data_IF_958930061956
#
_entry.id   IF_958930061956
#
_cell.length_a   1.000
_cell.length_b   1.000
_cell.length_c   1.000
_cell.angle_alpha   90.00
_cell.angle_beta   90.00
_cell.angle_gamma   90.00
#
_symmetry.space_group_name_H-M   'P 1'
#
loop_
_entity.id
_entity.type
_entity.pdbx_description
1 polymer ?
#
# COMPACT_ATOMS: atom_id res chain seq x y z
N UNK A 1 -46.48 41.82 35.54
CA UNK A 1 -46.55 43.22 34.72
C UNK A 1 -44.76 44.10 35.37
N UNK A 2 -44.57 44.34 34.45
CA UNK A 2 -43.14 45.36 34.83
C UNK A 2 -43.67 46.69 34.96
N UNK A 3 -43.24 47.92 35.47
CA UNK A 3 -42.14 48.71 34.92
C UNK A 3 -40.75 49.06 35.32
N UNK A 4 -39.67 49.14 35.27
CA UNK A 4 -39.12 50.10 34.40
C UNK A 4 -37.87 51.47 35.45
N UNK A 5 -37.27 51.75 35.37
CA UNK A 5 -35.62 51.70 35.36
C UNK A 5 -35.52 53.76 36.15
N UNK A 6 -34.69 54.22 36.71
CA UNK A 6 -33.81 55.18 36.81
C UNK A 6 -33.63 55.44 38.15
N UNK A 7 -32.17 56.16 38.11
CA UNK A 7 -30.47 56.39 37.68
C UNK A 7 -29.73 57.25 38.17
N UNK A 8 -29.06 57.19 38.46
CA UNK A 8 -27.59 58.32 38.53
C UNK A 8 -27.45 58.99 39.94
N UNK A 9 -26.26 58.69 40.58
CA UNK A 9 -25.02 59.31 40.76
C UNK A 9 -24.70 60.68 41.72
N UNK A 10 -23.65 60.75 41.83
CA UNK A 10 -22.53 61.68 42.28
C UNK A 10 -22.08 62.47 43.35
N UNK A 11 -21.12 62.56 43.92
CA UNK A 11 -20.30 63.62 44.34
C UNK A 11 -19.66 64.04 45.62
N UNK A 12 -18.24 63.73 46.40
CA UNK A 12 -17.15 64.34 46.74
C UNK A 12 -16.84 64.54 48.40
N UNK A 13 -15.43 63.98 47.95
CA UNK A 13 -14.51 64.47 49.48
C UNK A 13 -14.31 65.89 49.51
N UNK A 14 -13.55 66.21 50.80
CA UNK A 14 -11.95 66.51 50.50
C UNK A 14 -11.45 67.29 51.84
N UNK A 15 -10.21 66.76 51.64
CA UNK A 15 -8.83 67.35 53.10
C UNK A 15 -8.07 66.53 53.59
N UNK A 16 -6.96 66.38 53.53
CA UNK A 16 -5.50 67.37 53.54
C UNK A 16 -5.47 67.42 54.78
N UNK A 17 -3.70 67.57 55.19
CA UNK A 17 -2.42 67.64 55.42
C UNK A 17 -1.58 67.27 56.14
N UNK A 18 -0.71 67.08 56.20
CA UNK A 18 0.82 67.71 55.67
C UNK A 18 2.05 67.06 56.40
N UNK A 19 3.16 67.47 55.94
CA UNK A 19 4.64 66.88 55.81
C UNK A 19 5.41 66.97 57.04
N UNK A 20 6.46 66.11 56.82
CA UNK A 20 7.83 66.54 57.47
C UNK A 20 9.10 65.44 56.94
N UNK A 21 9.65 66.18 55.71
CA UNK A 21 10.99 65.40 55.71
C UNK A 21 11.92 64.49 56.43
N UNK A 22 12.92 64.04 56.03
CA UNK A 22 13.85 62.83 56.57
C UNK A 22 14.93 61.89 55.81
N UNK A 23 15.45 62.16 54.68
CA UNK A 23 16.38 61.45 53.76
C UNK A 23 17.17 60.57 54.75
N UNK A 24 17.39 59.44 54.46
CA UNK A 24 19.21 58.62 54.46
C UNK A 24 18.32 57.18 54.74
N UNK A 25 18.89 55.90 54.00
CA UNK A 25 18.92 54.74 53.79
C UNK A 25 17.95 54.07 52.59
N UNK A 26 17.92 54.33 51.49
CA UNK A 26 17.77 53.61 50.04
C UNK A 26 18.70 53.08 49.97
N UNK A 27 19.98 52.35 50.20
CA UNK A 27 21.07 51.85 49.41
C UNK A 27 21.56 50.56 50.29
N UNK A 28 20.64 49.85 50.24
CA UNK A 28 20.95 48.50 50.65
C UNK A 28 20.23 47.62 50.84
N UNK A 29 19.67 47.12 49.35
CA UNK A 29 18.38 46.13 49.42
C UNK A 29 18.34 46.29 47.78
N UNK A 30 19.37 46.29 47.06
CA UNK A 30 19.23 45.87 45.76
C UNK A 30 20.28 45.52 45.65
N UNK A 31 21.61 44.57 46.63
CA UNK A 31 22.23 43.53 45.79
C UNK A 31 21.80 41.68 46.28
N UNK A 32 21.06 41.61 46.66
CA UNK A 32 20.48 40.55 47.13
C UNK A 32 19.50 39.87 47.06
N UNK A 33 19.22 39.96 46.05
CA UNK A 33 17.54 39.71 44.76
C UNK A 33 18.49 39.35 43.39
N UNK A 34 19.69 38.96 43.21
CA UNK A 34 20.20 38.76 42.01
C UNK A 34 20.40 37.23 42.35
N UNK A 35 20.49 36.63 43.47
CA UNK A 35 21.71 35.23 43.66
C UNK A 35 20.79 34.32 44.19
N UNK A 36 19.65 33.86 43.26
CA UNK A 36 18.47 32.87 43.72
C UNK A 36 17.80 32.75 42.36
N UNK A 37 18.51 32.81 40.90
CA UNK A 37 18.40 32.30 39.75
C UNK A 37 18.78 31.08 40.03
N UNK A 38 18.10 30.08 40.62
CA UNK A 38 18.89 28.48 40.54
C UNK A 38 18.62 27.88 39.19
N UNK A 39 20.06 27.42 39.15
CA UNK A 39 20.78 26.33 37.96
C UNK A 39 19.54 25.62 37.31
N UNK A 40 19.17 26.46 36.00
CA UNK A 40 18.46 25.73 34.69
C UNK A 40 19.43 25.00 34.15
N UNK A 41 20.22 24.01 34.53
CA UNK A 41 21.04 23.42 33.73
C UNK A 41 20.43 23.40 32.18
N UNK A 42 21.04 24.47 31.61
CA UNK A 42 20.57 24.44 30.16
C UNK A 42 21.46 23.27 29.99
N UNK A 43 20.61 22.25 29.76
CA UNK A 43 20.78 20.81 28.26
C UNK A 43 20.64 21.86 27.19
N UNK A 44 22.41 22.23 26.44
CA UNK A 44 22.06 23.01 24.89
C UNK A 44 21.38 21.59 24.44
N UNK A 45 20.21 21.97 23.89
CA UNK A 45 20.14 21.12 22.90
C UNK A 45 20.86 21.50 21.71
N UNK A 46 21.94 20.29 21.67
CA UNK A 46 22.69 20.22 20.74
C UNK A 46 21.78 19.57 19.68
N UNK A 47 20.84 20.28 18.57
CA UNK A 47 20.19 19.98 17.36
C UNK A 47 21.44 18.68 16.94
N UNK A 48 20.83 17.39 16.96
CA UNK A 48 21.18 16.35 16.68
C UNK A 48 22.15 16.28 15.42
N UNK A 49 23.24 16.54 15.05
CA UNK A 49 23.64 16.34 13.63
C UNK A 49 23.30 15.79 12.46
N UNK A 50 22.18 16.16 11.73
CA UNK A 50 22.06 14.86 10.68
C UNK A 50 23.38 13.88 10.31
N UNK A 51 22.90 12.66 10.73
CA UNK A 51 24.31 11.59 10.04
C UNK A 51 24.15 11.69 8.58
N UNK A 52 25.74 11.56 7.89
CA UNK A 52 25.83 12.07 6.61
C UNK A 52 26.68 10.58 5.88
N UNK A 53 25.89 10.27 4.93
CA UNK A 53 26.74 9.31 4.04
C UNK A 53 27.72 9.97 2.96
N UNK A 54 29.12 9.31 3.57
CA UNK A 54 30.39 10.36 2.79
C UNK A 54 30.52 9.25 1.40
N UNK A 55 30.35 8.24 1.06
CA UNK A 55 30.51 7.18 0.25
C UNK A 55 29.83 5.81 -0.13
N UNK A 56 29.48 5.13 -1.12
CA UNK A 56 28.96 4.23 -1.60
C UNK A 56 29.85 3.71 -2.52
N UNK A 57 30.35 2.38 -2.13
CA UNK A 57 31.48 1.74 -2.99
C UNK A 57 30.77 0.46 -3.57
N UNK A 58 30.67 -0.63 -4.55
CA UNK A 58 30.68 -1.37 -5.42
C UNK A 58 31.81 -2.25 -5.10
N UNK A 59 31.78 -3.36 -4.50
CA UNK A 59 33.69 -4.29 -4.83
C UNK A 59 32.92 -5.65 -5.87
N UNK A 60 33.41 -5.92 -6.10
CA UNK A 60 33.63 -7.00 -7.13
C UNK A 60 34.32 -8.52 -6.71
N UNK A 61 33.81 -9.24 -6.37
CA UNK A 61 34.64 -10.41 -6.26
C UNK A 61 33.94 -11.87 -6.67
N UNK A 62 35.20 -12.89 -7.10
CA UNK A 62 34.39 -14.33 -7.78
C UNK A 62 33.25 -14.84 -7.70
N UNK A 63 32.70 -14.41 -6.47
CA UNK A 63 31.09 -15.09 -5.75
C UNK A 63 30.43 -14.51 -5.55
N UNK A 64 30.49 -13.20 -5.32
CA UNK A 64 29.75 -11.99 -4.46
C UNK A 64 30.18 -11.17 -4.86
N UNK A 65 29.00 -9.96 -5.08
CA UNK A 65 29.33 -8.43 -5.05
C UNK A 65 29.25 -7.89 -3.34
N UNK A 66 30.23 -7.46 -3.29
CA UNK A 66 30.07 -6.37 -1.78
C UNK A 66 29.72 -5.04 -2.12
N UNK A 67 28.79 -4.34 -1.11
CA UNK A 67 28.68 -3.23 -1.03
C UNK A 67 28.73 -2.19 0.29
N UNK A 68 29.00 -1.75 -0.09
CA UNK A 68 29.80 -0.48 1.25
C UNK A 68 29.13 0.91 1.35
N UNK A 69 28.43 1.29 2.37
CA UNK A 69 28.05 2.32 2.66
C UNK A 69 28.96 3.20 3.88
N UNK A 70 29.51 4.22 3.43
CA UNK A 70 30.18 5.10 4.51
C UNK A 70 29.85 5.94 5.37
N UNK A 71 29.41 6.05 6.03
CA UNK A 71 28.65 7.19 7.63
C UNK A 71 29.43 7.45 8.57
N UNK A 72 29.24 9.14 8.50
CA UNK A 72 29.87 9.86 9.67
C UNK A 72 30.09 9.23 10.89
N UNK A 73 28.89 8.53 11.51
CA UNK A 73 28.15 7.99 12.44
C UNK A 73 27.58 6.31 12.51
N UNK A 74 27.16 6.01 13.51
CA UNK A 74 26.70 4.90 13.53
C UNK A 74 24.87 5.35 13.70
N UNK A 75 24.18 4.11 13.23
CA UNK A 75 22.89 4.26 12.60
C UNK A 75 22.46 3.34 12.56
N UNK A 76 20.88 3.13 12.90
CA UNK A 76 19.70 2.02 12.50
C UNK A 76 19.61 1.82 11.44
N UNK A 77 19.62 0.80 10.83
CA UNK A 77 19.23 0.66 8.85
C UNK A 77 18.10 -0.64 9.18
N UNK A 78 17.29 -0.88 8.22
CA UNK A 78 16.52 -2.05 7.66
C UNK A 78 17.02 -2.23 6.57
N UNK A 79 17.35 -3.48 5.47
CA UNK A 79 17.82 -3.94 4.59
C UNK A 79 16.93 -5.31 3.93
N UNK A 80 16.32 -4.85 2.97
CA UNK A 80 15.66 -6.10 2.15
C UNK A 80 15.54 -5.79 0.72
N UNK A 81 14.89 -7.05 0.04
CA UNK A 81 15.13 -7.21 -1.05
C UNK A 81 13.44 -6.93 -1.90
N UNK A 82 13.12 -6.42 -3.13
CA UNK A 82 11.88 -6.45 -3.73
C UNK A 82 12.34 -6.73 -5.66
N UNK A 83 11.19 -7.68 -6.01
CA UNK A 83 10.54 -7.81 -6.90
C UNK A 83 10.46 -7.31 -7.77
N UNK A 84 10.42 -7.51 -9.99
CA UNK A 84 9.67 -6.89 -10.69
C UNK A 84 9.86 -5.40 -10.01
N UNK A 85 11.21 -4.54 -10.23
CA UNK A 85 12.07 -5.51 -10.72
C UNK A 85 12.88 -5.60 -9.95
N UNK A 86 13.78 -6.10 -9.58
CA UNK A 86 15.05 -6.89 -8.71
C UNK A 86 15.67 -5.77 -7.87
N UNK A 87 15.54 -5.70 -6.68
CA UNK A 87 16.16 -4.58 -5.81
C UNK A 87 16.30 -5.00 -4.50
N UNK A 88 17.73 -3.84 -4.02
CA UNK A 88 18.18 -3.88 -2.88
C UNK A 88 17.81 -2.75 -1.99
N UNK A 89 16.59 -2.73 -1.01
CA UNK A 89 16.43 -1.53 -0.66
C UNK A 89 16.99 -1.49 1.26
N UNK A 90 17.88 0.08 1.25
CA UNK A 90 18.36 0.00 2.31
C UNK A 90 17.75 1.16 2.96
N UNK A 91 17.00 1.28 4.09
CA UNK A 91 15.99 2.65 4.51
C UNK A 91 17.61 3.12 6.03
N UNK A 92 17.78 4.30 5.90
CA UNK A 92 18.15 4.86 7.02
C UNK A 92 17.17 5.72 8.27
N UNK A 93 17.67 6.36 9.23
CA UNK A 93 17.10 7.30 9.59
C UNK A 93 17.74 8.66 8.59
N UNK A 94 16.78 10.24 8.88
CA UNK A 94 17.52 10.84 8.19
C UNK A 94 19.10 11.38 7.72
N UNK A 95 19.08 10.92 6.56
CA UNK A 95 20.99 11.14 6.50
C UNK A 95 21.15 12.48 5.47
N UNK A 96 22.00 13.36 5.71
CA UNK A 96 22.63 13.89 4.58
C UNK A 96 23.52 13.24 3.22
N UNK A 97 23.20 13.39 2.31
CA UNK A 97 23.46 12.68 1.15
C UNK A 97 25.03 13.63 0.54
N UNK A 98 26.32 13.54 1.23
CA UNK A 98 27.46 13.83 0.90
C UNK A 98 28.44 12.71 0.64
N UNK A 99 27.82 12.37 -1.04
CA UNK A 99 28.59 11.19 -1.89
C UNK A 99 29.32 12.07 -3.11
N UNK A 100 30.85 11.90 -3.15
CA UNK A 100 31.73 12.49 -4.03
C UNK A 100 31.01 12.25 -5.47
N UNK A 101 31.16 13.39 -6.55
CA UNK A 101 30.88 13.76 -7.78
C UNK A 101 30.49 12.12 -8.64
N UNK A 102 31.00 11.38 -8.25
CA UNK A 102 31.01 9.99 -9.48
C UNK A 102 30.79 8.81 -8.09
N UNK A 103 30.24 8.96 -6.54
CA UNK A 103 30.04 7.50 -6.13
C UNK A 103 28.25 7.27 -6.66
N UNK A 104 27.62 7.85 -7.57
CA UNK A 104 26.03 7.25 -7.59
C UNK A 104 25.70 6.94 -9.05
N UNK A 105 27.06 6.79 -9.89
CA UNK A 105 26.63 6.26 -11.07
C UNK A 105 27.48 5.26 -11.96
N UNK A 106 27.76 4.40 -10.49
CA UNK A 106 28.69 3.32 -10.55
C UNK A 106 27.50 1.61 -11.16
N UNK A 107 27.09 1.61 -12.44
CA UNK A 107 27.43 0.20 -12.63
C UNK A 107 28.19 -0.85 -12.51
N UNK A 108 28.06 -1.49 -11.26
CA UNK A 108 29.80 -2.37 -10.94
C UNK A 108 28.95 -3.81 -10.60
N UNK A 109 29.18 -4.98 -11.23
CA UNK A 109 28.92 -6.49 -11.13
C UNK A 109 27.34 -6.20 -11.31
N UNK A 110 26.42 -7.21 -10.23
CA UNK A 110 24.63 -6.83 -10.57
C UNK A 110 23.80 -6.12 -10.10
N UNK A 111 24.69 -4.78 -9.82
CA UNK A 111 23.66 -3.73 -9.85
C UNK A 111 24.07 -2.79 -10.67
N UNK A 112 22.79 -2.60 -11.19
CA UNK A 112 22.44 -1.83 -12.63
C UNK A 112 22.54 -0.33 -12.11
N UNK A 113 21.79 0.06 -11.60
CA UNK A 113 21.80 1.72 -10.91
C UNK A 113 21.31 2.02 -9.12
N UNK A 114 22.08 2.46 -9.01
CA UNK A 114 21.89 3.19 -7.42
C UNK A 114 21.48 4.60 -7.08
N UNK A 115 20.01 4.56 -6.13
CA UNK A 115 19.11 5.71 -6.08
C UNK A 115 19.16 5.84 -4.81
N UNK A 116 19.18 7.40 -4.19
CA UNK A 116 18.83 7.35 -3.16
C UNK A 116 18.01 8.98 -2.77
N UNK A 117 17.33 9.27 -1.94
CA UNK A 117 16.53 10.23 -1.74
C UNK A 117 16.44 9.91 -0.24
N UNK A 118 15.60 11.25 -0.06
CA UNK A 118 14.46 11.74 1.30
C UNK A 118 13.39 10.51 1.38
N UNK A 119 12.98 9.60 1.81
CA UNK A 119 11.82 9.20 1.57
C UNK A 119 10.80 9.38 2.09
N UNK A 120 10.47 9.80 3.13
CA UNK A 120 9.42 10.60 4.16
C UNK A 120 10.24 11.20 5.40
N UNK A 121 10.02 12.38 5.92
CA UNK A 121 10.38 13.18 7.10
C UNK A 121 10.98 12.19 8.02
N UNK A 122 12.34 11.59 8.70
CA UNK A 122 13.17 11.06 9.32
C UNK A 122 13.42 9.95 8.60
N UNK A 123 12.96 9.17 7.14
CA UNK A 123 13.54 8.64 6.71
C UNK A 123 14.27 8.57 5.38
N UNK A 124 15.79 7.96 5.07
CA UNK A 124 16.38 8.05 4.15
C UNK A 124 16.38 7.10 3.12
N UNK A 125 16.38 6.43 1.95
CA UNK A 125 16.67 5.68 1.50
C UNK A 125 17.44 5.72 0.17
N UNK A 126 18.43 4.30 0.51
CA UNK A 126 18.97 4.08 -0.74
C UNK A 126 18.30 2.77 -1.55
N UNK A 127 18.75 2.68 -2.82
CA UNK A 127 18.17 1.48 -3.35
C UNK A 127 18.81 1.21 -4.33
N UNK A 128 19.43 -0.11 -4.60
CA UNK A 128 19.99 -0.03 -5.82
C UNK A 128 19.22 -1.81 -6.88
N UNK A 129 19.52 -1.17 -7.61
CA UNK A 129 18.31 -1.60 -9.14
C UNK A 129 19.42 -3.15 -9.33
N UNK A 130 18.70 -4.55 -9.74
CA UNK A 130 19.93 -5.60 -9.68
C UNK A 130 19.55 -6.06 -11.14
N UNK A 131 20.32 -6.50 -12.20
CA UNK A 131 20.63 -6.90 -13.25
C UNK A 131 19.79 -8.47 -12.88
N UNK A 132 19.44 -9.15 -11.77
CA UNK A 132 18.79 -10.40 -11.67
C UNK A 132 18.72 -10.75 -10.53
N UNK A 133 18.06 -11.80 -9.52
CA UNK A 133 17.93 -12.10 -8.66
C UNK A 133 18.97 -12.33 -7.79
N UNK A 134 19.11 -11.76 -6.42
CA UNK A 134 20.29 -11.83 -5.76
C UNK A 134 20.10 -12.28 -4.44
N UNK A 135 20.78 -12.87 -3.39
CA UNK A 135 20.80 -13.28 -1.82
C UNK A 135 21.29 -12.16 -1.15
N UNK A 136 20.97 -11.51 -0.08
CA UNK A 136 21.89 -10.87 0.79
C UNK A 136 22.20 -11.84 1.40
N UNK A 137 23.83 -12.12 1.82
CA UNK A 137 24.42 -13.28 2.21
C UNK A 137 24.58 -13.15 3.56
N UNK A 138 25.30 -11.64 4.05
CA UNK A 138 26.05 -11.29 4.85
C UNK A 138 25.75 -9.62 5.44
N UNK A 139 25.60 -9.41 6.53
CA UNK A 139 25.32 -7.85 6.76
C UNK A 139 26.17 -7.67 8.25
N UNK A 140 27.09 -6.84 7.77
CA UNK A 140 27.48 -6.35 8.83
C UNK A 140 27.69 -4.77 9.02
N UNK A 141 28.07 -4.26 10.73
CA UNK A 141 28.67 -2.53 10.62
C UNK A 141 29.75 -2.64 11.27
N UNK A 142 31.25 -1.92 10.44
CA UNK A 142 32.40 -2.12 10.11
C UNK A 142 32.52 -0.54 11.60
N UNK A 143 33.73 -0.21 12.08
CA UNK A 143 34.65 0.60 12.06
C UNK A 143 34.25 2.08 10.72
N UNK A 144 34.23 2.97 10.67
CA UNK A 144 34.94 3.98 9.45
C UNK A 144 36.92 3.97 9.60
N UNK A 145 36.74 4.21 8.47
CA UNK A 145 38.35 4.26 8.42
C UNK A 145 39.26 5.61 8.50
N UNK A 146 38.36 6.43 9.50
CA UNK A 146 39.07 7.84 10.31
C UNK A 146 38.62 7.39 11.86
N UNK A 147 38.22 6.33 11.80
CA UNK A 147 37.81 5.98 13.68
C UNK A 147 36.51 6.39 14.05
N UNK A 148 35.92 7.69 13.44
CA UNK A 148 35.04 8.31 14.05
C UNK A 148 33.23 7.85 13.25
N UNK A 149 33.90 7.27 11.90
CA UNK A 149 32.19 6.75 11.50
C UNK A 149 32.29 5.37 11.32
N UNK A 150 30.99 4.92 10.98
CA UNK A 150 30.55 3.34 10.22
C UNK A 150 30.40 3.29 8.87
N UNK A 151 31.10 2.04 8.55
CA UNK A 151 30.53 1.43 7.61
C UNK A 151 29.56 0.25 7.69
N UNK A 152 27.75 0.07 6.55
CA UNK A 152 27.36 -0.67 6.58
C UNK A 152 28.04 -1.35 5.16
N UNK A 153 27.91 -2.59 5.76
CA UNK A 153 28.84 -3.61 4.77
C UNK A 153 28.29 -4.83 4.60
N UNK A 154 26.98 -5.02 3.03
CA UNK A 154 26.58 -6.37 2.57
C UNK A 154 26.92 -7.16 1.41
N UNK A 155 27.64 -8.30 1.84
CA UNK A 155 27.07 -9.05 0.68
C UNK A 155 26.26 -9.69 -0.14
N UNK A 156 26.17 -9.38 -1.83
CA UNK A 156 25.02 -10.33 -2.19
C UNK A 156 25.70 -11.37 -3.15
N UNK A 157 25.29 -12.44 -3.52
CA UNK A 157 25.76 -13.69 -4.60
C UNK A 157 23.95 -13.75 -5.08
N UNK A 158 24.45 -14.07 -6.28
CA UNK A 158 23.10 -14.76 -7.59
C UNK A 158 22.31 -15.76 -6.64
N UNK A 159 21.21 -16.00 -6.77
CA UNK A 159 20.25 -17.00 -6.04
C UNK A 159 18.87 -17.23 -7.60
N UNK A 160 18.47 -18.18 -7.36
CA UNK A 160 17.06 -18.55 -8.26
C UNK A 160 16.11 -17.95 -7.81
N UNK A 161 15.25 -17.73 -8.83
CA UNK A 161 13.88 -16.36 -8.94
C UNK A 161 12.93 -16.99 -7.85
N UNK A 162 12.66 -18.45 -7.62
CA UNK A 162 11.61 -18.79 -6.57
C UNK A 162 12.39 -18.17 -5.12
N UNK A 163 13.65 -18.59 -5.19
CA UNK A 163 14.10 -18.25 -3.51
C UNK A 163 14.22 -16.90 -3.64
N UNK A 164 14.65 -16.39 -4.30
CA UNK A 164 14.67 -14.44 -4.10
C UNK A 164 13.08 -14.51 -4.11
N UNK A 165 11.85 -15.01 -4.87
CA UNK A 165 10.61 -14.40 -4.36
C UNK A 165 10.00 -14.81 -2.81
N UNK A 166 10.62 -15.75 -2.46
CA UNK A 166 10.50 -16.53 -1.08
C UNK A 166 10.77 -15.36 0.20
N UNK A 167 12.08 -14.47 -0.24
CA UNK A 167 12.50 -13.84 1.32
C UNK A 167 12.57 -12.28 0.56
N UNK A 168 11.88 -12.19 -0.40
CA UNK A 168 11.49 -10.97 -1.28
C UNK A 168 10.54 -9.86 -0.43
N UNK A 169 10.56 -8.72 -0.08
CA UNK A 169 9.33 -8.43 0.72
C UNK A 169 10.09 -7.06 1.50
N UNK A 170 9.16 -6.11 2.06
CA UNK A 170 9.26 -5.35 2.87
C UNK A 170 9.49 -6.13 4.19
N UNK A 171 10.71 -5.20 5.48
CA UNK A 171 10.78 -5.47 6.41
C UNK A 171 9.77 -5.72 7.25
N UNK A 172 9.46 -6.26 7.96
CA UNK A 172 8.30 -5.94 9.04
C UNK A 172 8.43 -4.44 9.48
N UNK A 173 7.15 -3.65 9.08
CA UNK A 173 7.02 -2.02 9.59
C UNK A 173 6.82 -2.44 10.91
N UNK A 174 7.65 -2.65 11.88
CA UNK A 174 7.87 -2.10 13.06
C UNK A 174 7.02 -0.22 13.21
N UNK A 175 5.93 -0.20 13.10
CA UNK A 175 4.97 0.80 13.24
C UNK A 175 5.27 1.43 14.62
N UNK A 176 6.31 2.29 14.61
CA UNK A 176 6.04 3.04 16.15
C UNK A 176 4.88 3.69 16.40
N UNK A 177 3.97 2.57 17.18
CA UNK A 177 2.61 3.01 17.31
C UNK A 177 2.21 4.44 17.95
N UNK A 178 3.50 5.15 18.66
CA UNK A 178 3.46 6.06 19.65
C UNK A 178 3.01 7.32 18.17
N UNK A 179 3.37 7.24 17.24
CA UNK A 179 3.77 8.48 16.39
C UNK A 179 2.91 8.07 15.04
N UNK A 180 2.32 6.93 14.78
CA UNK A 180 1.30 6.91 13.92
C UNK A 180 0.13 7.68 13.68
N UNK A 181 -0.60 7.58 12.25
CA UNK A 181 -1.58 8.53 12.73
C UNK A 181 -2.78 8.00 12.96
N UNK A 182 -3.91 9.19 13.35
CA UNK A 182 -5.05 8.14 14.21
C UNK A 182 -5.70 7.28 12.88
N UNK A 183 -5.66 7.43 11.71
CA UNK A 183 -6.01 6.29 11.00
C UNK A 183 -5.26 4.95 10.54
N UNK A 184 -4.29 5.13 10.97
CA UNK A 184 -3.28 4.00 10.94
C UNK A 184 -3.32 3.18 12.48
N UNK A 185 -3.67 4.00 13.24
CA UNK A 185 -3.87 3.37 14.42
C UNK A 185 -4.93 2.22 14.75
N UNK A 186 -5.67 2.15 13.92
CA UNK A 186 -6.75 1.39 13.44
C UNK A 186 -6.30 -0.30 12.84
N UNK A 187 -4.93 -0.54 12.52
CA UNK A 187 -4.33 -1.31 11.48
C UNK A 187 -3.72 -2.56 12.69
N UNK A 188 -4.12 -2.74 13.84
CA UNK A 188 -3.96 -4.01 14.81
C UNK A 188 -4.74 -4.72 14.42
N UNK A 189 -4.78 -5.65 12.93
CA UNK A 189 -5.87 -6.64 12.67
C UNK A 189 -5.88 -7.29 13.65
N UNK A 190 -6.97 -7.56 15.05
CA UNK A 190 -7.30 -8.28 15.33
C UNK A 190 -7.43 -9.59 14.47
N UNK A 191 -6.84 -11.01 14.41
CA UNK A 191 -6.90 -12.28 14.03
C UNK A 191 -8.97 -12.24 13.46
N UNK A 192 -9.36 -11.78 12.22
CA UNK A 192 -10.83 -12.35 12.19
C UNK A 192 -10.92 -13.80 12.58
N UNK A 193 -12.37 -13.43 13.02
CA UNK A 193 -12.89 -14.96 13.14
C UNK A 193 -13.33 -15.70 12.04
N UNK A 194 -13.18 -15.01 10.72
CA UNK A 194 -13.64 -15.72 9.39
C UNK A 194 -12.93 -14.46 8.23
N UNK A 195 -12.38 -15.02 7.03
CA UNK A 195 -11.66 -14.15 6.32
C UNK A 195 -13.09 -13.60 5.61
N UNK A 196 -12.65 -12.14 5.07
CA UNK A 196 -14.10 -11.45 4.83
C UNK A 196 -13.44 -11.60 3.10
N UNK A 197 -14.46 -12.07 2.26
CA UNK A 197 -14.24 -12.07 0.93
C UNK A 197 -15.21 -11.34 0.27
N UNK A 198 -15.08 -10.11 -0.27
CA UNK A 198 -15.88 -9.66 -0.95
C UNK A 198 -16.24 -9.71 -2.65
N UNK A 199 -17.07 -10.27 -3.16
CA UNK A 199 -17.55 -10.40 -4.50
C UNK A 199 -18.04 -9.08 -5.19
N UNK A 200 -17.11 -8.76 -6.55
CA UNK A 200 -18.17 -7.70 -7.01
C UNK A 200 -18.46 -7.97 -8.41
N UNK A 201 -19.91 -8.65 -8.64
CA UNK A 201 -20.21 -8.95 -10.14
C UNK A 201 -20.39 -7.69 -10.82
N UNK A 202 -19.29 -7.41 -11.91
CA UNK A 202 -19.16 -6.23 -12.76
C UNK A 202 -20.55 -5.47 -13.01
N UNK A 203 -20.72 -4.52 -13.22
CA UNK A 203 -21.98 -4.04 -14.44
C UNK A 203 -23.04 -3.68 -13.41
N UNK A 204 -24.49 -3.76 -14.02
CA UNK A 204 -25.38 -4.20 -13.75
C UNK A 204 -26.80 -2.91 -14.18
N UNK A 205 -28.03 -3.19 -13.80
CA UNK A 205 -29.32 -2.51 -14.05
C UNK A 205 -28.85 -1.86 -15.36
N UNK A 206 -29.14 -0.45 -15.22
CA UNK A 206 -28.58 0.00 -16.87
C UNK A 206 -27.69 0.09 -17.66
N UNK A 207 -26.09 -0.64 -16.75
CA UNK A 207 -25.25 -0.86 -17.26
C UNK A 207 -24.94 -2.69 -17.63
N UNK A 208 -25.45 -3.14 -18.58
CA UNK A 208 -25.21 -4.68 -18.80
C UNK A 208 -24.11 -5.14 -19.01
N UNK A 209 -23.07 -3.92 -18.94
CA UNK A 209 -21.60 -4.53 -19.60
C UNK A 209 -21.42 -4.93 -21.09
N UNK A 210 -20.44 -5.74 -21.55
CA UNK A 210 -20.54 -6.17 -22.59
C UNK A 210 -21.77 -6.97 -23.06
N UNK A 211 -22.06 -6.90 -23.83
CA UNK A 211 -23.31 -7.61 -25.43
C UNK A 211 -22.91 -8.23 -26.05
N UNK A 212 -23.02 -9.84 -26.21
CA UNK A 212 -22.31 -10.58 -27.11
C UNK A 212 -23.39 -10.45 -28.67
N UNK A 213 -23.45 -11.06 -29.69
CA UNK A 213 -24.03 -10.95 -30.53
C UNK A 213 -25.35 -11.84 -30.84
N UNK A 214 -25.90 -12.95 -29.70
CA UNK A 214 -26.60 -13.44 -29.29
C UNK A 214 -27.70 -12.23 -27.99
N UNK A 215 -27.25 -11.33 -27.53
CA UNK A 215 -27.64 -10.49 -26.37
C UNK A 215 -27.90 -11.57 -25.06
N UNK A 216 -26.59 -11.93 -24.99
CA UNK A 216 -26.01 -12.47 -23.57
C UNK A 216 -25.27 -11.25 -23.20
N UNK A 217 -25.89 -10.87 -21.69
CA UNK A 217 -25.50 -9.91 -21.34
C UNK A 217 -24.32 -9.74 -20.00
N UNK A 218 -22.95 -9.34 -19.77
CA UNK A 218 -22.41 -9.45 -19.17
C UNK A 218 -22.58 -9.63 -17.53
N UNK A 219 -23.55 -8.48 -17.53
CA UNK A 219 -23.96 -8.25 -15.83
C UNK A 219 -24.83 -9.68 -14.84
N UNK A 220 -25.47 -10.04 -16.20
CA UNK A 220 -26.56 -11.78 -16.00
C UNK A 220 -25.35 -12.79 -15.44
N UNK A 221 -24.50 -13.00 -16.81
CA UNK A 221 -23.23 -14.12 -16.72
C UNK A 221 -22.17 -13.78 -14.66
N UNK A 222 -22.11 -12.63 -14.55
CA UNK A 222 -20.96 -12.23 -13.42
C UNK A 222 -21.86 -12.55 -12.29
N UNK A 223 -23.30 -12.05 -12.10
CA UNK A 223 -24.07 -11.88 -11.02
C UNK A 223 -24.19 -13.58 -10.70
N UNK A 224 -24.39 -14.33 -11.80
CA UNK A 224 -24.87 -16.01 -11.59
C UNK A 224 -23.60 -16.42 -11.20
N UNK A 225 -22.58 -16.32 -11.49
CA UNK A 225 -21.13 -16.31 -10.99
C UNK A 225 -20.70 -16.01 -9.71
N UNK A 226 -20.94 -15.13 -9.24
CA UNK A 226 -20.99 -14.45 -7.73
C UNK A 226 -21.64 -15.22 -6.97
N UNK A 227 -22.87 -15.16 -6.73
CA UNK A 227 -23.82 -16.65 -6.39
C UNK A 227 -23.65 -17.97 -6.33
N UNK A 228 -23.49 -18.35 -7.38
CA UNK A 228 -22.34 -19.61 -7.45
C UNK A 228 -21.18 -19.90 -6.18
N UNK A 229 -20.20 -18.81 -6.81
CA UNK A 229 -19.24 -18.68 -6.12
C UNK A 229 -19.27 -18.65 -4.46
N UNK A 230 -20.36 -17.41 -4.27
CA UNK A 230 -20.56 -17.81 -2.59
C UNK A 230 -21.38 -18.84 -2.51
N UNK A 231 -21.78 -19.32 -2.46
CA UNK A 231 -22.56 -20.80 -2.19
C UNK A 231 -21.36 -21.83 -1.99
N UNK A 232 -19.99 -21.79 -2.95
CA UNK A 232 -19.04 -22.60 -2.88
C UNK A 232 -18.24 -22.47 -1.20
N UNK A 233 -18.26 -21.45 -1.22
CA UNK A 233 -17.08 -20.38 -0.28
C UNK A 233 -17.71 -20.53 1.19
N UNK A 234 -19.23 -20.40 1.50
CA UNK A 234 -20.26 -19.98 2.47
C UNK A 234 -20.34 -21.98 3.09
N UNK A 235 -19.79 -22.64 2.10
CA UNK A 235 -19.90 -24.17 2.01
C UNK A 235 -18.47 -24.87 2.75
N UNK A 236 -17.35 -24.11 2.77
CA UNK A 236 -15.86 -24.32 3.70
C UNK A 236 -16.34 -24.07 5.29
N UNK A 237 -17.21 -23.84 5.54
CA UNK A 237 -18.18 -23.57 7.54
C UNK A 237 -17.66 -22.19 7.72
N UNK A 238 -17.33 -22.01 8.74
CA UNK A 238 -16.96 -20.68 9.32
C UNK A 238 -15.77 -19.77 9.01
N UNK A 239 -15.28 -20.67 8.16
CA UNK A 239 -13.88 -19.90 7.46
C UNK A 239 -13.84 -18.82 6.70
N UNK A 240 -14.77 -18.27 6.24
CA UNK A 240 -15.01 -17.71 4.93
C UNK A 240 -16.62 -16.70 5.53
N UNK A 241 -16.55 -15.46 5.41
CA UNK A 241 -17.42 -14.37 5.53
C UNK A 241 -17.47 -13.59 3.73
N UNK A 242 -18.42 -14.02 3.11
CA UNK A 242 -18.93 -13.73 1.74
C UNK A 242 -19.98 -12.13 1.47
N UNK A 243 -19.58 -11.52 0.95
CA UNK A 243 -20.36 -10.44 0.70
C UNK A 243 -20.01 -10.12 -0.58
N UNK A 244 -21.34 -9.99 -1.49
CA UNK A 244 -21.26 -9.36 -2.61
C UNK A 244 -21.84 -7.79 -2.83
N UNK A 245 -20.93 -7.26 -3.65
CA UNK A 245 -21.37 -5.78 -3.66
C UNK A 245 -22.63 -5.77 -4.51
N UNK A 246 -23.28 -6.18 -5.56
CA UNK A 246 -24.55 -6.05 -5.93
C UNK A 246 -25.35 -8.12 -5.69
N UNK A 247 -26.23 -8.17 -4.65
CA UNK A 247 -27.10 -9.53 -5.18
C UNK A 247 -28.29 -9.74 -6.45
N UNK A 248 -28.72 -8.61 -7.15
CA UNK A 248 -29.48 -8.37 -8.01
C UNK A 248 -29.09 -7.76 -8.83
N UNK A 249 -29.76 -7.71 -10.06
CA UNK A 249 -29.53 -6.75 -11.47
C UNK A 249 -29.80 -5.25 -11.12
N UNK A 250 -29.08 -4.46 -10.10
CA UNK A 250 -28.51 -2.66 -9.65
C UNK A 250 -27.82 -2.82 -10.15
N UNK A 251 -27.33 -1.17 -10.76
CA UNK A 251 -25.80 -0.83 -11.06
C UNK A 251 -25.52 0.06 -9.59
N UNK A 252 -24.17 -0.06 -9.56
CA UNK A 252 -23.46 0.54 -8.57
C UNK A 252 -22.37 0.90 -9.13
N UNK A 253 -21.81 2.60 -8.41
CA UNK A 253 -20.69 3.06 -8.78
C UNK A 253 -19.62 2.67 -8.17
N UNK A 254 -18.28 2.80 -9.18
CA UNK A 254 -17.12 2.20 -8.91
C UNK A 254 -16.52 2.45 -7.52
N UNK A 255 -16.99 3.81 -6.64
CA UNK A 255 -16.98 4.53 -5.14
C UNK A 255 -17.74 3.55 -4.51
N UNK A 256 -18.91 3.27 -4.88
CA UNK A 256 -19.26 2.68 -4.03
C UNK A 256 -19.26 1.07 -3.80
N UNK A 257 -18.84 0.43 -5.16
CA UNK A 257 -18.24 -0.85 -4.95
C UNK A 257 -16.85 -0.71 -4.02
N UNK A 258 -16.05 -0.15 -3.82
CA UNK A 258 -14.76 0.04 -3.10
C UNK A 258 -15.35 0.46 -1.44
N UNK A 259 -16.22 1.19 -1.33
CA UNK A 259 -16.50 1.65 0.13
C UNK A 259 -17.24 0.54 0.62
N UNK A 260 -17.98 -0.60 0.07
CA UNK A 260 -18.49 -1.89 0.84
C UNK A 260 -17.06 -2.86 0.82
N UNK A 261 -15.93 -2.83 0.09
CA UNK A 261 -15.21 -3.53 0.09
C UNK A 261 -14.35 -3.17 1.99
N UNK A 262 -14.39 -1.92 1.59
CA UNK A 262 -13.37 -1.20 3.29
C UNK A 262 -14.48 -1.66 3.77
N UNK A 263 -15.31 -1.16 4.10
CA UNK A 263 -16.46 -1.13 5.43
C UNK A 263 -16.67 -2.16 5.77
N UNK A 264 -16.30 -3.56 5.04
CA UNK A 264 -16.60 -4.85 5.23
C UNK A 264 -15.55 -5.22 5.69
N UNK A 265 -14.42 -4.44 5.96
CA UNK A 265 -13.02 -4.91 5.91
C UNK A 265 -12.46 -6.20 5.65
N UNK A 266 -12.57 -6.20 4.25
CA UNK A 266 -12.16 -7.35 2.94
C UNK A 266 -11.42 -7.65 3.04
N UNK A 267 -10.73 -9.28 3.19
CA UNK A 267 -9.50 -9.85 3.46
C UNK A 267 -9.22 -10.00 1.65
N UNK A 268 -9.87 -9.99 1.39
CA UNK A 268 -9.91 -10.39 -0.85
C UNK A 268 -11.25 -9.29 -1.30
N UNK A 269 -10.98 -8.95 -2.07
CA UNK A 269 -11.85 -8.06 -3.59
C UNK A 269 -11.64 -9.28 -4.90
N UNK A 270 -12.96 -9.63 -4.98
CA UNK A 270 -12.78 -9.94 -6.79
C UNK A 270 -13.48 -9.28 -7.08
N UNK A 271 -13.21 -8.57 -8.26
CA UNK A 271 -14.17 -7.88 -9.02
C UNK A 271 -14.72 -8.80 -10.33
N UNK A 272 -15.50 -9.34 -11.03
CA UNK A 272 -15.56 -10.19 -11.75
C UNK A 272 -16.40 -9.89 -13.15
N UNK A 273 -15.52 -9.90 -14.37
CA UNK A 273 -15.73 -9.79 -15.71
C UNK A 273 -15.89 -10.69 -16.70
N UNK A 274 -16.71 -10.23 -17.78
CA UNK A 274 -16.78 -10.97 -19.04
C UNK A 274 -16.77 -10.75 -20.26
N UNK A 275 -16.03 -9.40 -20.86
CA UNK A 275 -16.01 -8.61 -21.62
C UNK A 275 -15.67 -8.94 -22.99
N UNK A 276 -15.27 -7.70 -23.51
CA UNK A 276 -15.86 -8.34 -25.67
C UNK A 276 -14.62 -7.49 -26.15
N UNK A 277 -13.40 -8.25 -26.35
CA UNK A 277 -12.44 -7.25 -27.68
C UNK A 277 -13.02 -7.74 -29.06
N UNK A 278 -13.20 -5.80 -29.31
CA UNK A 278 -13.45 -5.58 -30.56
C UNK A 278 -13.04 -6.35 -31.55
N UNK A 279 -13.32 -6.63 -33.06
CA UNK A 279 -12.45 -6.70 -34.35
C UNK A 279 -11.90 -8.58 -34.04
N UNK A 280 -11.71 -9.26 -32.88
CA UNK A 280 -10.95 -10.33 -32.10
C UNK A 280 -11.85 -11.16 -31.60
N UNK A 281 -12.87 -11.98 -32.50
CA UNK A 281 -13.58 -13.23 -32.00
C UNK A 281 -13.28 -14.61 -31.36
N UNK A 282 -11.56 -14.23 -31.95
CA UNK A 282 -10.44 -15.59 -32.04
C UNK A 282 -10.09 -15.80 -30.63
N UNK A 283 -9.70 -14.86 -30.03
CA UNK A 283 -9.17 -14.72 -28.65
C UNK A 283 -10.19 -14.84 -27.10
N UNK A 284 -9.71 -15.78 -27.15
CA UNK A 284 -10.75 -16.66 -25.50
C UNK A 284 -9.96 -17.01 -24.64
N UNK A 285 -10.38 -17.23 -23.36
CA UNK A 285 -9.75 -17.81 -21.90
C UNK A 285 -9.59 -16.50 -21.19
N UNK A 286 -9.78 -17.03 -19.96
CA UNK A 286 -9.32 -16.07 -18.71
C UNK A 286 -8.35 -15.28 -18.52
N UNK A 287 -7.99 -14.04 -17.79
CA UNK A 287 -6.81 -13.42 -17.81
C UNK A 287 -7.49 -12.53 -16.10
N UNK A 288 -6.17 -11.78 -15.23
CA UNK A 288 -6.64 -11.72 -14.32
C UNK A 288 -5.79 -10.54 -14.65
N UNK A 289 -6.27 -9.49 -13.90
CA UNK A 289 -5.58 -8.18 -13.70
C UNK A 289 -5.70 -7.20 -11.46
N UNK A 290 -4.30 -6.95 -11.92
CA UNK A 290 -3.95 -5.88 -10.69
C UNK A 290 -3.37 -4.34 -11.10
N UNK A 291 -3.82 -4.18 -10.04
CA UNK A 291 -3.42 -2.80 -9.79
C UNK A 291 -2.39 -2.22 -10.31
N UNK A 292 -2.21 -1.37 -10.99
CA UNK A 292 -1.27 -0.71 -11.15
C UNK A 292 -0.83 0.99 -11.93
N UNK A 293 -0.35 1.84 -11.84
CA UNK A 293 -0.08 3.14 -12.13
C UNK A 293 0.27 3.17 -13.71
N UNK A 294 0.94 1.56 -14.19
CA UNK A 294 1.35 2.05 -15.53
C UNK A 294 0.22 0.78 -16.29
N UNK A 295 -0.06 0.60 -17.46
CA UNK A 295 -0.49 -0.66 -18.39
C UNK A 295 1.02 -1.89 -18.24
N UNK A 296 -0.18 -2.82 -18.08
CA UNK A 296 1.14 -4.19 -18.58
C UNK A 296 1.02 -4.16 -20.56
N UNK A 297 0.20 -3.60 -21.05
CA UNK A 297 0.46 -3.91 -22.75
C UNK A 297 -1.11 -2.61 -22.76
N UNK A 298 -1.19 -3.01 -24.01
CA UNK A 298 -2.40 -1.24 -24.76
C UNK A 298 -3.75 -1.99 -24.20
N UNK A 299 -3.74 -3.06 -24.63
CA UNK A 299 -5.24 -4.08 -24.38
C UNK A 299 -5.53 -4.14 -22.67
N UNK A 300 -4.48 -4.19 -21.88
CA UNK A 300 -5.07 -4.18 -20.05
C UNK A 300 -5.34 -2.50 -20.14
N UNK A 301 -4.54 -1.51 -20.94
CA UNK A 301 -4.69 -0.18 -20.65
C UNK A 301 -6.36 0.67 -21.19
N UNK A 302 -6.54 -0.29 -22.59
CA UNK A 302 -7.93 -0.20 -23.18
C UNK A 302 -8.99 -0.28 -22.31
N UNK A 303 -8.95 -1.68 -21.67
CA UNK A 303 -9.89 -2.45 -20.49
C UNK A 303 -9.89 -1.50 -19.59
N UNK A 304 -9.29 -0.81 -18.91
CA UNK A 304 -8.92 -0.10 -17.74
C UNK A 304 -9.91 1.04 -18.13
N UNK A 305 -9.45 1.82 -19.46
CA UNK A 305 -10.06 2.76 -19.78
C UNK A 305 -11.67 2.67 -19.89
N UNK A 306 -12.50 1.52 -19.91
CA UNK A 306 -13.52 0.90 -20.73
C UNK A 306 -14.26 0.72 -19.40
N UNK A 307 -13.64 0.10 -18.44
CA UNK A 307 -14.37 -0.14 -17.19
C UNK A 307 -14.39 0.68 -16.52
N UNK A 308 -13.40 1.82 -16.26
CA UNK A 308 -13.56 2.90 -15.06
C UNK A 308 -14.73 3.78 -16.03
N UNK A 309 -15.41 3.46 -16.99
CA UNK A 309 -15.99 4.23 -17.53
C UNK A 309 -17.65 4.27 -17.14
N UNK A 310 -17.99 2.84 -16.63
CA UNK A 310 -19.48 2.36 -16.27
C UNK A 310 -20.30 3.21 -15.41
N UNK A 311 -19.69 3.96 -14.41
CA UNK A 311 -20.13 4.98 -14.02
C UNK A 311 -21.19 6.07 -15.37
N UNK A 312 -20.86 6.33 -16.13
CA UNK A 312 -21.07 7.05 -16.63
C UNK A 312 -22.38 6.86 -17.73
N UNK A 313 -22.74 5.25 -17.01
CA UNK A 313 -23.81 4.58 -17.89
C UNK A 313 -25.02 4.61 -16.49
N UNK A 314 -24.19 4.83 -15.70
CA UNK A 314 -25.42 5.16 -14.33
C UNK A 314 -25.92 6.07 -14.14
N UNK A 315 -25.45 7.29 -15.11
CA UNK A 315 -26.01 8.80 -14.39
C UNK A 315 -25.46 9.39 -13.41
N UNK A 316 -24.02 9.27 -13.00
CA UNK A 316 -23.69 9.75 -11.58
C UNK A 316 -22.53 10.62 -12.24
N UNK A 317 -22.63 11.75 -11.55
CA UNK A 317 -21.73 13.18 -11.63
C UNK A 317 -20.64 12.84 -11.64
N UNK A 318 -19.61 13.23 -12.42
CA UNK A 318 -18.01 12.72 -12.25
C UNK A 318 -17.16 13.76 -11.72
N UNK A 319 -17.98 14.88 -11.03
CA UNK A 319 -17.41 16.24 -10.52
C UNK A 319 -16.40 15.92 -9.66
N UNK A 320 -16.43 15.08 -8.69
CA UNK A 320 -15.79 14.80 -7.78
C UNK A 320 -14.73 14.39 -7.41
N UNK A 321 -13.75 14.50 -8.54
CA UNK A 321 -12.56 13.61 -9.10
C UNK A 321 -11.36 14.85 -8.01
N UNK A 322 -11.38 15.49 -6.92
CA UNK A 322 -10.50 15.76 -6.48
C UNK A 322 -10.18 15.10 -4.94
N UNK A 323 -9.04 14.05 -5.47
CA UNK A 323 -8.80 13.23 -3.71
C UNK A 323 -7.02 13.10 -4.28
N UNK A 324 -6.73 14.39 -4.46
CA UNK A 324 -4.98 14.46 -4.49
C UNK A 324 -4.84 14.65 -2.63
N UNK A 325 -4.93 13.59 -2.07
CA UNK A 325 -4.70 13.55 -0.65
C UNK A 325 -3.74 12.47 -0.32
N UNK A 326 -2.58 12.97 0.30
CA UNK A 326 -0.82 12.30 0.69
C UNK A 326 -0.64 10.68 0.38
N UNK A 327 -0.34 11.26 -1.24
CA UNK A 327 -0.06 10.21 -1.94
C UNK A 327 1.41 8.91 -1.57
N UNK A 328 2.24 9.43 -0.98
CA UNK A 328 3.09 8.87 -0.27
C UNK A 328 3.04 7.56 0.75
N UNK A 329 2.31 8.09 1.61
CA UNK A 329 1.74 7.06 2.84
C UNK A 329 0.49 6.27 2.39
N UNK A 330 -0.11 6.69 1.30
CA UNK A 330 -1.05 5.67 0.72
C UNK A 330 -0.50 5.07 -0.48
N UNK A 331 0.58 5.11 -1.22
CA UNK A 331 1.32 4.40 -2.09
C UNK A 331 2.50 3.32 -1.59
N UNK A 332 2.70 3.57 0.22
CA UNK A 332 3.27 2.34 0.90
C UNK A 332 2.44 1.58 1.31
N UNK A 333 1.20 1.84 2.20
CA UNK A 333 -0.17 1.15 2.61
C UNK A 333 -0.27 0.44 1.40
N UNK A 334 -0.63 0.77 0.28
CA UNK A 334 -0.75 -0.15 -1.03
C UNK A 334 0.00 -1.13 -1.70
N UNK A 335 0.90 -1.25 -0.68
CA UNK A 335 2.39 -1.56 -1.49
C UNK A 335 2.17 -2.88 -1.54
N UNK A 336 1.93 -3.08 0.14
CA UNK A 336 1.80 -4.49 0.74
C UNK A 336 0.25 -4.98 0.14
N UNK A 337 -0.89 -4.09 -0.14
CA UNK A 337 -1.78 -4.51 0.07
C UNK A 337 -2.05 -4.75 -1.76
N UNK A 338 -1.45 -4.18 -2.55
CA UNK A 338 -0.96 -4.71 -4.23
C UNK A 338 0.00 -6.47 -4.42
N UNK A 339 0.69 -6.34 -3.47
CA UNK A 339 1.51 -7.97 -3.01
C UNK A 339 0.80 -9.23 -3.03
N UNK A 340 -0.58 -8.60 -1.82
CA UNK A 340 -1.31 -9.60 -1.80
C UNK A 340 -2.42 -9.88 -3.24
N UNK A 341 -3.05 -8.90 -4.09
CA UNK A 341 -3.07 -8.95 -5.47
C UNK A 341 -2.66 -9.71 -6.16
N UNK A 342 -1.52 -9.45 -6.33
CA UNK A 342 -0.29 -10.44 -7.32
C UNK A 342 0.06 -11.84 -6.71
N UNK A 343 0.15 -11.92 -5.47
CA UNK A 343 0.16 -13.19 -4.66
C UNK A 343 -0.87 -14.27 -5.38
N UNK A 344 -2.70 -13.62 -5.01
CA UNK A 344 -3.72 -14.26 -5.32
C UNK A 344 -3.13 -14.27 -7.24
N UNK A 345 -3.35 -13.35 -7.99
CA UNK A 345 -3.18 -13.42 -9.10
C UNK A 345 -2.53 -14.95 -9.51
N UNK A 346 -0.98 -15.25 -9.01
CA UNK A 346 -0.52 -15.88 -9.03
C UNK A 346 -0.71 -17.52 -8.96
N UNK A 347 -1.66 -17.49 -7.86
CA UNK A 347 -2.31 -18.47 -7.60
C UNK A 347 -3.40 -18.95 -8.24
N UNK A 348 -4.64 -17.87 -8.88
CA UNK A 348 -5.70 -18.26 -9.61
C UNK A 348 -5.80 -18.72 -11.06
N UNK A 349 -4.48 -18.46 -11.54
CA UNK A 349 -4.43 -18.68 -12.92
C UNK A 349 -4.10 -20.16 -13.59
N UNK A 350 -3.24 -20.79 -12.27
CA UNK A 350 -2.63 -21.95 -12.70
C UNK A 350 -4.16 -23.08 -12.06
N UNK A 351 -5.19 -22.72 -11.35
CA UNK A 351 -6.37 -23.13 -10.41
C UNK A 351 -7.12 -22.71 -11.48
N UNK A 352 -7.65 -22.37 -12.22
CA UNK A 352 -8.80 -21.64 -13.77
C UNK A 352 -7.76 -22.37 -14.70
N UNK A 353 -6.94 -22.91 -14.74
CA UNK A 353 -5.92 -23.19 -15.86
C UNK A 353 -6.24 -24.92 -16.07
N UNK A 354 -7.01 -25.65 -14.96
CA UNK A 354 -7.40 -26.95 -15.27
C UNK A 354 -8.54 -27.13 -15.57
N UNK A 355 -9.61 -26.11 -15.26
CA UNK A 355 -11.00 -26.15 -15.99
C UNK A 355 -11.44 -25.27 -17.04
N UNK A 356 -10.65 -24.53 -17.43
CA UNK A 356 -10.95 -23.49 -18.79
C UNK A 356 -9.50 -23.24 -19.50
N UNK A 357 -9.38 -22.96 -20.33
CA UNK A 357 -8.45 -22.03 -21.56
C UNK A 357 -7.92 -20.67 -20.14
N UNK A 358 -6.98 -20.16 -20.24
CA UNK A 358 -6.71 -18.98 -19.52
C UNK A 358 -5.74 -18.48 -21.40
N UNK A 359 -5.55 -17.11 -20.95
CA UNK A 359 -4.68 -16.53 -21.92
C UNK A 359 -3.42 -16.92 -21.90
N UNK A 360 -2.54 -16.93 -22.81
CA UNK A 360 -0.54 -16.93 -22.64
C UNK A 360 -0.53 -15.79 -21.39
N UNK A 361 -0.84 -14.55 -22.28
CA UNK A 361 0.01 -13.48 -21.16
C UNK A 361 -1.49 -13.60 -19.91
N UNK A 362 -1.64 -14.26 -18.81
CA UNK A 362 -3.10 -14.63 -18.09
C UNK A 362 -2.84 -13.43 -17.02
N UNK A 363 -1.54 -12.80 -16.26
CA UNK A 363 -1.81 -11.52 -15.42
C UNK A 363 -1.23 -10.66 -16.41
N UNK A 364 -2.11 -9.24 -15.91
CA UNK A 364 -1.88 -8.35 -16.39
C UNK A 364 -2.35 -7.34 -15.30
N UNK A 365 -1.91 -5.85 -15.48
CA UNK A 365 -1.84 -4.66 -14.75
C UNK A 365 -2.27 -3.41 -15.45
N UNK A 366 -3.03 -2.58 -14.40
CA UNK A 366 -3.37 -1.68 -15.05
C UNK A 366 -4.39 -0.69 -13.93
N UNK A 367 -4.43 0.85 -14.13
CA UNK A 367 -4.68 1.73 -13.42
C UNK A 367 -6.81 1.87 -12.80
N UNK A 368 -7.06 0.24 -12.72
CA UNK A 368 -8.59 0.13 -12.64
C UNK A 368 -9.15 0.72 -11.79
N UNK A 369 -10.11 1.34 -11.61
CA UNK A 369 -10.62 2.32 -10.63
C UNK A 369 -11.27 1.27 -9.59
N UNK A 370 -11.72 0.22 -9.37
CA UNK A 370 -12.74 -0.71 -8.96
C UNK A 370 -11.22 -1.56 -7.62
N UNK A 371 -10.00 -1.34 -8.53
CA UNK A 371 -9.23 -2.25 -7.83
C UNK A 371 -8.30 -0.92 -6.74
N UNK A 372 -8.60 0.28 -6.33
CA UNK A 372 -8.08 1.52 -5.76
C UNK A 372 -8.14 0.95 -4.22
N UNK A 373 -9.28 -0.06 -3.61
CA UNK A 373 -9.17 -0.09 -2.06
C UNK A 373 -7.35 -0.14 -1.75
N UNK A 374 -6.83 0.70 -0.84
CA UNK A 374 -5.62 0.76 -0.52
C UNK A 374 -5.32 -0.12 0.66
N UNK A 375 -5.88 -0.90 1.19
CA UNK A 375 -6.16 -1.59 2.42
C UNK A 375 -6.67 -3.02 1.89
N UNK A 376 -6.97 -3.20 1.19
CA UNK A 376 -7.83 -4.34 0.53
C UNK A 376 -7.26 -5.10 -1.02
N UNK A 377 -6.46 -5.96 -1.06
CA UNK A 377 -6.18 -7.08 -1.92
C UNK A 377 -7.00 -7.02 -2.93
N UNK A 378 -6.85 -6.59 -4.25
CA UNK A 378 -8.26 -6.68 -5.16
C UNK A 378 -7.54 -6.76 -6.64
N UNK A 379 -8.48 -7.90 -7.15
CA UNK A 379 -7.76 -8.42 -8.66
C UNK A 379 -9.00 -8.12 -9.31
N UNK A 380 -9.02 -8.00 -10.62
CA UNK A 380 -10.26 -8.11 -11.42
C UNK A 380 -10.48 -9.47 -12.35
N UNK A 381 -11.28 -10.27 -12.19
CA UNK A 381 -11.32 -11.48 -13.46
C UNK A 381 -11.99 -11.14 -14.59
N UNK A 382 -11.71 -11.48 -15.70
CA UNK A 382 -12.14 -11.63 -16.90
C UNK A 382 -12.33 -12.95 -17.17
N UNK A 383 -13.00 -13.98 -17.25
CA UNK A 383 -13.28 -15.48 -17.23
C UNK A 383 -13.43 -15.79 -18.30
N UNK A 384 -13.19 -15.01 -19.68
CA UNK A 384 -13.72 -15.14 -20.68
C UNK A 384 -14.37 -13.96 -21.82
N UNK A 385 -14.09 -14.32 -23.16
CA UNK A 385 -14.67 -13.29 -24.23
C UNK A 385 -16.32 -13.27 -24.02
N UNK A 386 -17.30 -12.55 -24.26
CA UNK A 386 -18.46 -12.43 -25.40
C UNK A 386 -18.06 -12.38 -26.52
N UNK A 387 -17.28 -11.97 -27.19
CA UNK A 387 -17.35 -12.04 -28.65
C UNK A 387 -16.46 -13.48 -28.63
N UNK A 388 -16.20 -14.54 -28.22
CA UNK A 388 -15.92 -15.73 -28.65
C UNK A 388 -17.32 -16.43 -28.57
N UNK A 389 -17.37 -17.12 -29.26
CA UNK A 389 -18.84 -18.03 -29.30
C UNK A 389 -18.04 -19.18 -28.31
N UNK A 390 -17.28 -19.66 -28.26
CA UNK A 390 -16.74 -20.74 -27.83
C UNK A 390 -16.88 -20.58 -25.84
N UNK A 391 -16.12 -19.28 -25.60
CA UNK A 391 -16.58 -18.51 -23.96
C UNK A 391 -17.94 -18.00 -23.93
N UNK A 392 -18.81 -17.65 -24.42
CA UNK A 392 -20.27 -17.18 -24.40
C UNK A 392 -20.73 -18.42 -24.13
N UNK A 393 -20.48 -19.54 -24.72
CA UNK A 393 -20.80 -20.67 -24.55
C UNK A 393 -20.85 -21.27 -23.34
N UNK A 394 -20.01 -21.39 -22.47
CA UNK A 394 -18.92 -21.57 -21.47
C UNK A 394 -19.91 -20.43 -20.10
N UNK A 395 -19.52 -19.31 -20.45
CA UNK A 395 -20.22 -18.58 -19.35
C UNK A 395 -21.52 -18.45 -19.11
N UNK A 396 -22.25 -19.23 -20.21
CA UNK A 396 -23.90 -19.33 -20.03
C UNK A 396 -23.89 -20.69 -19.92
N UNK A 397 -22.96 -21.84 -19.64
CA UNK A 397 -23.36 -23.25 -18.77
C UNK A 397 -23.07 -22.50 -17.33
N UNK A 398 -24.26 -23.34 -16.29
CA UNK A 398 -24.53 -23.40 -15.26
C UNK A 398 -23.30 -24.92 -15.08
N UNK A 399 -23.12 -25.85 -15.44
CA UNK A 399 -22.14 -26.56 -15.10
C UNK A 399 -20.62 -26.04 -14.98
N UNK A 400 -20.26 -25.05 -16.33
CA UNK A 400 -19.10 -24.87 -16.53
C UNK A 400 -18.84 -23.79 -15.58
N UNK A 401 -20.35 -22.86 -15.26
CA UNK A 401 -19.91 -21.76 -13.97
C UNK A 401 -19.65 -22.56 -12.68
N UNK A 402 -20.29 -23.24 -12.55
CA UNK A 402 -20.32 -24.53 -10.99
C UNK A 402 -18.33 -24.97 -10.87
N UNK A 403 -17.84 -25.17 -12.24
CA UNK A 403 -16.63 -25.48 -11.78
C UNK A 403 -15.23 -24.31 -12.01
N UNK A 404 -15.65 -23.67 -12.17
CA UNK A 404 -15.03 -22.11 -12.23
C UNK A 404 -15.01 -21.47 -11.01
N UNK A 405 -15.97 -21.59 -10.81
CA UNK A 405 -16.42 -21.41 -8.84
C UNK A 405 -15.01 -22.46 -8.25
N UNK A 406 -15.41 -23.19 -8.42
CA UNK A 406 -14.69 -24.33 -7.61
C UNK A 406 -13.10 -24.30 -7.74
N UNK A 407 -12.47 -23.83 -8.87
CA UNK A 407 -11.43 -23.38 -9.02
C UNK A 407 -10.84 -22.16 -8.28
N UNK A 408 -11.90 -21.12 -8.60
CA UNK A 408 -11.47 -20.14 -6.99
C UNK A 408 -11.76 -20.70 -5.86
N UNK A 409 -12.48 -20.80 -5.92
CA UNK A 409 -12.69 -21.50 -4.16
C UNK A 409 -11.09 -22.22 -4.04
N UNK A 410 -10.55 -22.86 -4.25
CA UNK A 410 -9.51 -23.38 -4.16
C UNK A 410 -8.20 -22.36 -4.39
N UNK A 411 -8.02 -21.61 -5.22
CA UNK A 411 -6.83 -20.45 -5.02
C UNK A 411 -7.07 -19.57 -4.04
N UNK A 412 -8.71 -19.31 -3.72
CA UNK A 412 -8.71 -18.21 -2.46
C UNK A 412 -8.12 -19.25 -0.68
N UNK A 413 -8.32 -20.73 -0.69
CA UNK A 413 -8.03 -21.56 0.03
C UNK A 413 -6.37 -21.70 0.06
N UNK A 414 -5.85 -21.80 -0.57
CA UNK A 414 -4.68 -21.74 -1.15
C UNK A 414 -3.99 -20.41 -0.59
N UNK A 415 -4.78 -19.08 -0.91
CA UNK A 415 -4.07 -18.25 -0.64
C UNK A 415 -4.06 -17.60 0.95
N UNK A 416 -5.64 -17.95 1.53
CA UNK A 416 -5.67 -17.85 3.27
C UNK A 416 -4.93 -18.94 3.65
N UNK A 417 -4.50 -19.92 3.09
CA UNK A 417 -3.46 -20.76 4.07
C UNK A 417 -1.87 -20.38 4.33
N UNK A 418 -1.56 -19.50 2.70
CA UNK A 418 -0.16 -19.27 2.99
C UNK A 418 -0.29 -17.77 4.05
N UNK A 419 -1.60 -17.02 3.88
CA UNK A 419 -1.73 -15.99 5.03
C UNK A 419 -1.35 -16.66 6.59
N UNK A 420 -2.38 -17.13 6.77
CA UNK A 420 -2.42 -17.65 8.18
C UNK A 420 -1.12 -18.53 8.25
N UNK A 421 -0.58 -19.25 7.71
CA UNK A 421 1.17 -19.43 8.05
C UNK A 421 1.82 -18.56 8.34
N UNK A 422 2.04 -17.37 7.59
CA UNK A 422 2.73 -16.18 7.45
C UNK A 422 2.54 -15.61 8.79
N UNK A 423 0.79 -15.37 9.53
CA UNK A 423 0.69 -14.54 10.58
C UNK A 423 1.05 -15.35 11.64
N UNK A 424 0.83 -16.89 11.38
CA UNK A 424 1.30 -17.38 12.90
C UNK A 424 2.84 -17.75 12.98
N UNK A 425 3.75 -17.40 11.84
CA UNK A 425 4.94 -17.22 11.57
C UNK A 425 5.74 -16.33 12.83
N UNK A 426 4.78 -15.10 12.16
CA UNK A 426 5.23 -13.41 13.19
C UNK A 426 4.62 -13.97 14.16
N UNK A 427 3.72 -13.97 14.35
CA UNK A 427 3.16 -14.78 16.26
C UNK A 427 4.02 -14.91 17.34
N UNK A 428 4.70 -16.17 16.73
CA UNK A 428 5.57 -16.68 17.48
C UNK A 428 6.94 -16.26 17.51
N UNK A 429 7.36 -15.33 17.31
CA UNK A 429 8.59 -14.09 16.92
C UNK A 429 8.42 -13.49 18.00
#
# INVERSE_FOLDING_TARGET
MRPKREKTDLITCPGRGTLKHGFAQVAALLVFMVLALGEFNGASLHAASVPIVTDIRLGQHPDKTRIVVDLSEPVDFSIFTLADPYRIVIDLPEVDWQLPFRSGERSAGQVQNIRYNLFKSGTSRLVLDLRQPQEIISTQILPGLSGSGRRIVFDIKSTTRTAFLETAGWPDLQIDETKSPAWAKNFVRRKPAAHVIVLDPGHGGKDPGAVSARGTREADIVLSLAKELRAQLMSRGRYYKVVLTRDEDVGLALRERLAIARDQEASLLISLHADKIRGQPNVRGASVYTLSKTASDEEAAVLARKENRSDILLDVDMSDNSDEVNDILIDLAMRETMNGSVRFARLLMPELAKNTKVLSNNHRYAGFAVLKAPDVPSVLLEMGYLSNRGDEKNLNSKSWRKKIASSIVDAIDRYFGEVDLRQAKRDTI
#
